data_IF_019018900968
#
_entry.id   IF_019018900968
#
_cell.length_a   1.000
_cell.length_b   1.000
_cell.length_c   1.000
_cell.angle_alpha   90.00
_cell.angle_beta   90.00
_cell.angle_gamma   90.00
#
_symmetry.space_group_name_H-M   'P 1'
#
loop_
_entity.id
_entity.type
_entity.pdbx_description
1 polymer ?
#
# COMPACT_ATOMS: atom_id res chain seq x y z
N UNK A 1 44.46 91.70 -0.35
CA UNK A 1 44.78 90.47 0.76
C UNK A 1 43.43 89.25 0.14
N UNK A 2 44.41 88.44 0.36
CA UNK A 2 43.65 87.19 -0.47
C UNK A 2 42.08 86.78 0.29
N UNK A 3 40.86 86.26 -0.24
CA UNK A 3 39.99 85.22 0.28
C UNK A 3 40.46 84.32 -0.06
N UNK A 4 40.21 82.82 0.28
CA UNK A 4 40.29 81.78 0.42
C UNK A 4 39.07 80.66 0.53
N UNK A 5 38.85 80.74 -0.40
CA UNK A 5 37.91 79.90 -0.65
C UNK A 5 38.03 78.46 -0.49
N UNK A 6 37.32 77.97 0.25
CA UNK A 6 37.69 76.37 0.47
C UNK A 6 36.07 75.48 0.11
N UNK A 7 36.11 75.16 -0.94
CA UNK A 7 34.75 73.97 -1.58
C UNK A 7 35.60 72.71 -0.94
N UNK A 8 35.60 72.03 -0.30
CA UNK A 8 35.96 70.42 -0.57
C UNK A 8 34.96 69.56 -0.82
N UNK A 9 34.78 69.22 -2.18
CA UNK A 9 34.15 68.21 -3.18
C UNK A 9 34.42 66.87 -2.51
N UNK A 10 33.11 66.48 -2.05
CA UNK A 10 32.93 65.14 -1.15
C UNK A 10 32.48 64.47 -2.49
N UNK A 11 33.03 63.60 -3.13
CA UNK A 11 33.07 62.74 -3.79
C UNK A 11 32.52 61.18 -3.39
N UNK A 12 31.18 61.35 -3.22
CA UNK A 12 30.67 60.07 -2.61
C UNK A 12 30.51 58.92 -4.02
N UNK A 13 30.71 57.74 -3.36
CA UNK A 13 31.22 56.85 -4.59
C UNK A 13 29.96 56.25 -4.95
N UNK A 14 29.56 56.31 -5.63
CA UNK A 14 27.69 56.11 -6.38
C UNK A 14 28.40 54.45 -6.65
N UNK A 15 29.42 53.75 -7.09
CA UNK A 15 30.25 52.25 -7.32
C UNK A 15 29.78 51.38 -5.93
N UNK A 16 29.54 51.90 -4.27
CA UNK A 16 29.39 51.05 -3.46
C UNK A 16 28.09 50.90 -3.38
N UNK A 17 27.09 52.30 -3.61
CA UNK A 17 25.92 51.41 -3.28
C UNK A 17 25.10 50.93 -4.43
N UNK A 18 25.35 50.80 -5.98
CA UNK A 18 24.97 50.06 -6.79
C UNK A 18 25.43 48.78 -6.64
N UNK A 19 26.69 48.17 -5.73
CA UNK A 19 27.08 46.94 -5.62
C UNK A 19 26.28 46.51 -4.62
N UNK A 20 26.14 46.83 -3.79
CA UNK A 20 25.14 46.65 -2.28
C UNK A 20 23.60 46.57 -2.64
N UNK A 21 23.21 47.43 -3.56
CA UNK A 21 21.62 46.95 -3.99
C UNK A 21 21.53 45.85 -4.94
N UNK A 22 22.38 45.50 -5.91
CA UNK A 22 22.78 43.69 -7.04
C UNK A 22 22.75 42.73 -5.83
N UNK A 23 23.73 43.13 -5.05
CA UNK A 23 23.78 41.94 -3.69
C UNK A 23 22.56 41.84 -3.45
N UNK A 24 21.86 42.62 -2.58
CA UNK A 24 20.60 42.04 -2.13
C UNK A 24 19.16 41.60 -3.08
N UNK A 25 19.34 41.88 -4.34
CA UNK A 25 18.44 41.42 -5.13
C UNK A 25 18.35 40.03 -5.84
N UNK A 26 20.32 39.52 -5.39
CA UNK A 26 20.18 38.40 -5.96
C UNK A 26 19.94 37.55 -4.50
N UNK A 27 20.13 38.03 -3.62
CA UNK A 27 19.73 37.40 -2.40
C UNK A 27 18.30 37.21 -2.10
N UNK A 28 17.47 38.18 -2.57
CA UNK A 28 16.20 38.20 -2.35
C UNK A 28 15.22 37.18 -3.49
N UNK A 29 16.42 36.75 -4.65
CA UNK A 29 15.56 35.90 -5.92
C UNK A 29 15.78 34.45 -5.41
N UNK A 30 17.07 34.22 -4.60
CA UNK A 30 16.94 32.86 -4.11
C UNK A 30 16.13 32.11 -3.06
N UNK A 31 14.65 33.36 -2.62
CA UNK A 31 14.20 32.39 -1.74
C UNK A 31 12.65 32.66 -2.36
N UNK A 32 12.58 32.46 -3.51
CA UNK A 32 11.22 32.36 -4.76
C UNK A 32 11.69 30.47 -4.86
N UNK A 33 12.13 29.72 -3.96
CA UNK A 33 11.65 28.23 -4.60
C UNK A 33 10.65 27.79 -4.29
N UNK A 34 9.48 27.83 -4.89
CA UNK A 34 8.31 27.72 -5.05
C UNK A 34 8.14 26.71 -3.97
N UNK A 35 7.60 26.04 -3.31
CA UNK A 35 7.05 25.21 -2.49
C UNK A 35 6.11 24.50 -3.85
N UNK A 36 6.86 23.75 -4.83
CA UNK A 36 5.36 22.91 -5.27
C UNK A 36 4.97 21.62 -3.98
N UNK A 37 3.93 22.28 -3.87
CA UNK A 37 2.74 21.27 -3.28
C UNK A 37 3.32 19.95 -3.74
N UNK A 38 3.91 19.26 -2.43
CA UNK A 38 4.30 18.01 -2.87
C UNK A 38 2.99 17.59 -3.17
N UNK A 39 2.29 16.88 -4.60
CA UNK A 39 1.61 16.37 -5.06
C UNK A 39 2.04 14.62 -4.86
N UNK A 40 1.51 14.30 -3.40
CA UNK A 40 1.29 13.16 -2.75
C UNK A 40 0.88 12.24 -3.86
N UNK A 41 2.08 11.59 -5.15
CA UNK A 41 1.49 10.87 -5.78
C UNK A 41 0.80 9.32 -5.01
N UNK A 42 0.13 9.25 -6.11
CA UNK A 42 -0.74 7.73 -6.41
C UNK A 42 0.30 6.74 -6.08
N UNK A 43 0.40 5.83 -5.03
CA UNK A 43 0.96 5.21 -4.91
C UNK A 43 0.76 3.09 -4.82
N UNK A 44 1.14 2.60 -5.27
CA UNK A 44 0.41 1.37 -4.67
C UNK A 44 1.96 -0.07 -4.56
N UNK A 45 1.59 -0.85 -4.24
CA UNK A 45 2.57 -1.77 -3.28
C UNK A 45 1.53 -3.02 -3.47
N UNK A 46 3.00 -4.12 -3.95
CA UNK A 46 1.96 -5.39 -4.42
C UNK A 46 2.93 -6.68 -3.04
N UNK A 47 1.76 -7.48 -2.70
CA UNK A 47 3.08 -8.56 -2.03
C UNK A 47 1.96 -9.95 -2.05
N UNK A 48 2.60 -11.39 -2.28
CA UNK A 48 1.88 -12.55 -2.07
C UNK A 48 2.60 -13.09 -1.26
N UNK A 49 1.86 -14.01 0.34
CA UNK A 49 2.38 -14.89 1.16
C UNK A 49 2.20 -16.08 0.75
N UNK A 50 2.67 -17.05 1.09
CA UNK A 50 2.21 -18.42 0.91
C UNK A 50 1.18 -18.77 1.73
N UNK A 51 -0.01 -19.51 1.80
CA UNK A 51 -0.82 -19.92 2.47
C UNK A 51 -0.77 -21.22 2.33
N UNK A 52 -0.10 -22.26 2.06
CA UNK A 52 -0.10 -24.05 1.50
C UNK A 52 0.00 -24.38 2.77
N UNK A 53 -1.24 -25.52 3.33
CA UNK A 53 -1.12 -25.74 4.55
C UNK A 53 0.31 -27.14 4.26
N UNK A 54 0.50 -27.30 5.58
CA UNK A 54 0.87 -28.98 5.91
C UNK A 54 -0.17 -29.89 5.72
N UNK A 55 -0.15 -31.08 4.44
CA UNK A 55 -0.53 -32.18 4.12
C UNK A 55 -0.39 -32.80 5.42
N UNK A 56 -1.76 -34.29 5.41
CA UNK A 56 -3.03 -34.16 4.67
C UNK A 56 -4.23 -33.41 4.99
N UNK A 57 -4.83 -32.79 4.44
CA UNK A 57 -5.77 -31.65 4.93
C UNK A 57 -7.03 -31.78 3.84
N UNK A 58 -8.29 -31.88 4.26
CA UNK A 58 -9.60 -32.04 4.22
C UNK A 58 -9.82 -31.06 3.09
N UNK A 59 -10.63 -30.76 1.85
CA UNK A 59 -10.71 -29.66 0.95
C UNK A 59 -12.19 -29.17 1.08
N UNK A 60 -12.57 -27.96 1.05
CA UNK A 60 -13.57 -27.45 1.06
C UNK A 60 -14.20 -27.24 -0.39
N UNK A 61 -15.63 -27.15 -0.32
CA UNK A 61 -16.51 -27.07 -1.96
C UNK A 61 -16.79 -28.22 -2.41
N UNK A 62 -16.61 -29.40 -2.04
CA UNK A 62 -16.97 -30.65 -2.68
C UNK A 62 -18.62 -30.96 -1.90
N UNK A 63 -19.62 -31.75 -2.42
CA UNK A 63 -20.30 -32.43 -2.03
C UNK A 63 -20.29 -34.07 -0.79
N UNK A 64 -18.79 -34.44 -0.40
CA UNK A 64 -18.13 -35.52 0.06
C UNK A 64 -16.93 -34.69 0.64
N UNK A 65 -16.16 -34.96 1.70
CA UNK A 65 -14.48 -34.78 1.72
C UNK A 65 -14.14 -35.22 1.06
N UNK A 66 -12.83 -34.75 0.66
CA UNK A 66 -11.84 -35.06 -0.08
C UNK A 66 -10.46 -34.75 0.88
N UNK A 67 -9.73 -35.53 0.91
CA UNK A 67 -8.16 -35.39 1.30
C UNK A 67 -7.27 -34.95 0.43
N UNK A 68 -6.89 -33.86 0.53
CA UNK A 68 -5.20 -33.24 -0.32
C UNK A 68 -4.23 -34.21 0.28
N UNK A 69 -3.50 -35.10 -0.70
CA UNK A 69 -2.44 -35.71 -0.70
C UNK A 69 -1.17 -34.74 -1.36
N UNK A 70 -1.56 -34.19 -1.92
CA UNK A 70 -0.48 -33.36 -2.89
C UNK A 70 -1.01 -31.88 -2.76
N UNK A 71 0.18 -31.34 -3.14
CA UNK A 71 -0.01 -29.57 -3.69
C UNK A 71 0.23 -29.85 -5.10
N UNK A 72 -0.40 -29.70 -5.73
CA UNK A 72 -0.08 -29.42 -7.84
C UNK A 72 0.31 -27.59 -7.72
N UNK A 73 -0.55 -26.27 -7.17
CA UNK A 73 -0.30 -24.94 -7.09
C UNK A 73 -0.32 -24.74 -5.88
N UNK A 74 0.93 -24.03 -5.20
CA UNK A 74 0.98 -22.95 -3.74
C UNK A 74 -0.49 -22.02 -3.67
N UNK A 75 -1.04 -21.98 -2.36
CA UNK A 75 -2.39 -21.10 -2.10
C UNK A 75 -1.18 -20.14 -1.63
N UNK A 76 -2.26 -18.64 -2.34
CA UNK A 76 -1.62 -17.58 -1.96
C UNK A 76 -2.91 -16.42 -1.09
N UNK A 77 -2.17 -15.72 0.05
CA UNK A 77 -2.83 -14.18 -0.06
C UNK A 77 -2.17 -13.22 -0.22
N UNK A 78 -2.77 -12.79 -1.60
CA UNK A 78 -2.09 -11.75 -2.49
C UNK A 78 -3.11 -10.37 -2.43
N UNK A 79 -1.80 -9.64 -1.75
CA UNK A 79 -2.64 -7.63 -1.56
C UNK A 79 -1.83 -6.64 -2.86
N UNK A 80 -3.19 -5.81 -2.78
CA UNK A 80 -3.04 -4.64 -3.49
C UNK A 80 -3.10 -3.39 -2.39
N UNK A 81 -1.91 -3.01 -2.06
CA UNK A 81 -1.98 -1.58 -0.94
C UNK A 81 -2.13 -0.19 -2.39
N UNK A 82 -3.28 0.71 -1.87
CA UNK A 82 -3.03 1.77 -3.05
C UNK A 82 -2.66 2.59 -1.58
N UNK A 83 -2.28 4.05 -1.69
CA UNK A 83 -1.97 5.43 -0.74
C UNK A 83 -2.12 6.34 -2.08
N UNK A 84 -3.26 7.21 -2.09
CA UNK A 84 -3.15 8.29 -2.36
C UNK A 84 -2.50 9.91 -1.80
N UNK A 85 -1.88 9.28 -0.28
CA UNK A 85 -1.28 10.45 0.39
C UNK A 85 -1.59 10.66 1.38
N UNK A 86 -3.29 10.15 1.81
CA UNK A 86 -3.74 11.09 2.75
C UNK A 86 -4.26 9.27 3.49
N UNK A 87 -4.80 8.77 2.46
CA UNK A 87 -5.50 7.23 2.69
C UNK A 87 -4.74 6.20 2.31
N UNK A 88 -4.95 5.41 3.13
CA UNK A 88 -4.35 3.75 2.76
C UNK A 88 -5.35 2.72 2.36
N UNK A 89 -5.45 2.00 1.41
CA UNK A 89 -6.64 1.02 1.11
C UNK A 89 -5.62 -0.37 0.81
N UNK A 90 -6.37 -1.57 1.11
CA UNK A 90 -5.56 -2.73 0.90
C UNK A 90 -6.73 -3.38 0.23
N UNK A 91 -6.49 -4.21 -0.77
CA UNK A 91 -7.56 -5.24 -1.13
C UNK A 91 -6.44 -6.98 -1.26
N UNK A 92 -7.62 -7.69 -0.41
CA UNK A 92 -6.57 -8.96 -0.18
C UNK A 92 -7.76 -9.46 -0.95
N UNK A 93 -7.03 -10.80 -1.62
CA UNK A 93 -7.79 -12.15 -2.11
C UNK A 93 -7.19 -13.34 -1.99
N UNK A 94 -7.58 -13.96 -1.06
CA UNK A 94 -6.84 -15.33 -0.58
C UNK A 94 -7.27 -16.56 -1.52
N UNK A 95 -6.24 -17.31 -1.57
CA UNK A 95 -6.99 -18.50 -1.95
C UNK A 95 -7.60 -19.57 -1.08
N UNK A 96 -8.70 -19.56 -1.14
CA UNK A 96 -9.80 -20.76 0.07
C UNK A 96 -10.89 -20.75 -0.82
N UNK A 97 -12.00 -21.54 -0.15
CA UNK A 97 -13.47 -22.05 -0.55
C UNK A 97 -13.95 -20.54 0.42
N UNK A 98 -14.22 -21.00 1.01
CA UNK A 98 -14.73 -19.93 1.96
C UNK A 98 -13.81 -19.54 3.57
N UNK A 99 -13.96 -18.03 3.89
CA UNK A 99 -13.34 -17.52 4.66
C UNK A 99 -14.47 -17.29 5.71
N UNK A 100 -14.33 -17.16 6.80
CA UNK A 100 -15.20 -16.65 7.99
C UNK A 100 -15.00 -15.66 8.66
N UNK A 101 -16.06 -14.51 8.94
CA UNK A 101 -15.43 -13.33 9.77
C UNK A 101 -14.36 -13.14 10.77
N UNK A 102 -14.52 -14.20 11.89
CA UNK A 102 -13.42 -14.19 12.62
C UNK A 102 -12.06 -14.21 12.04
N UNK A 103 -11.66 -14.81 10.98
CA UNK A 103 -10.71 -14.76 10.14
C UNK A 103 -9.89 -13.53 9.76
N UNK A 104 -11.04 -12.90 8.91
CA UNK A 104 -10.68 -11.40 8.88
C UNK A 104 -10.22 -11.03 9.91
N UNK A 105 -11.09 -10.80 10.88
CA UNK A 105 -10.88 -9.85 12.21
C UNK A 105 -9.55 -10.20 12.86
N UNK A 106 -9.22 -11.14 13.22
CA UNK A 106 -7.93 -11.33 13.37
C UNK A 106 -7.00 -11.01 12.74
N UNK A 107 -6.82 -11.05 11.06
CA UNK A 107 -6.01 -10.49 10.34
C UNK A 107 -6.12 -9.03 10.33
N UNK A 108 -7.16 -8.82 10.65
CA UNK A 108 -7.15 -6.73 10.51
C UNK A 108 -6.75 -6.26 11.98
N UNK A 109 -6.95 -7.35 12.98
CA UNK A 109 -6.69 -6.55 14.24
C UNK A 109 -4.75 -6.76 14.23
N UNK A 110 -4.16 -7.69 13.61
CA UNK A 110 -3.02 -7.97 13.46
C UNK A 110 -2.49 -6.57 12.53
N UNK A 111 -3.43 -6.47 11.38
CA UNK A 111 -2.90 -5.37 10.26
C UNK A 111 -2.75 -3.74 10.88
N UNK A 112 -3.64 -3.41 11.78
CA UNK A 112 -3.73 -2.74 12.66
C UNK A 112 -2.84 -2.12 13.79
N UNK A 113 -2.40 -3.35 14.75
CA UNK A 113 -1.17 -3.17 15.44
C UNK A 113 0.32 -2.96 14.41
N UNK A 114 0.47 -3.55 13.80
CA UNK A 114 1.89 -3.54 13.28
C UNK A 114 2.30 -2.39 12.14
N UNK A 115 1.12 -1.66 11.25
CA UNK A 115 1.12 -0.97 10.88
C UNK A 115 0.28 0.47 10.49
N UNK A 116 -0.79 0.30 11.76
CA UNK A 116 -1.28 1.13 12.10
C UNK A 116 -3.07 1.49 10.87
N UNK A 117 -2.99 0.37 9.73
CA UNK A 117 -3.86 0.72 9.56
C UNK A 117 -5.35 0.25 9.24
N UNK A 118 -6.12 1.08 9.16
CA UNK A 118 -7.36 0.67 10.02
C UNK A 118 -8.26 -0.02 9.56
N UNK A 119 -9.10 -0.95 10.21
CA UNK A 119 -9.68 -2.09 10.04
C UNK A 119 -10.64 -2.08 8.38
N UNK A 120 -11.30 -0.78 8.92
CA UNK A 120 -12.20 -0.22 7.84
C UNK A 120 -11.33 -0.37 6.32
N UNK A 121 -10.43 0.07 6.27
CA UNK A 121 -9.35 0.35 4.79
C UNK A 121 -8.78 -1.08 4.27
N UNK A 122 -9.38 -1.91 5.32
CA UNK A 122 -8.93 -3.41 4.81
C UNK A 122 -10.01 -3.91 4.23
N UNK A 123 -10.02 -4.20 2.76
CA UNK A 123 -11.22 -5.12 1.67
C UNK A 123 -10.30 -6.43 1.55
N UNK A 124 -10.93 -7.79 1.95
CA UNK A 124 -10.34 -8.92 2.02
C UNK A 124 -11.21 -10.09 1.57
N UNK A 125 -10.77 -10.95 0.40
CA UNK A 125 -12.28 -11.81 0.11
C UNK A 125 -11.44 -13.15 -0.45
N UNK A 126 -12.29 -14.21 -0.70
CA UNK A 126 -11.65 -15.70 -1.00
C UNK A 126 -11.63 -15.87 -2.21
N UNK A 127 -11.23 -16.57 -2.75
CA UNK A 127 -11.18 -16.85 -4.61
C UNK A 127 -12.46 -17.93 -4.72
N UNK A 128 -12.79 -18.20 -4.01
CA UNK A 128 -14.31 -19.43 -4.17
C UNK A 128 -13.62 -20.71 -4.63
N UNK A 129 -12.04 -20.98 -4.52
CA UNK A 129 -11.34 -22.01 -4.86
C UNK A 129 -11.46 -23.75 -4.41
N UNK A 130 -12.25 -24.65 -4.25
CA UNK A 130 -12.86 -25.75 -4.51
C UNK A 130 -11.84 -26.96 -4.02
N UNK A 131 -10.72 -26.51 -3.91
CA UNK A 131 -9.23 -27.42 -3.89
C UNK A 131 -8.30 -26.69 -3.09
N UNK A 132 -8.95 -25.84 -2.58
CA UNK A 132 -7.92 -25.53 -1.23
C UNK A 132 -8.12 -26.27 0.06
N UNK A 133 -7.56 -25.61 1.15
CA UNK A 133 -7.46 -26.57 2.87
C UNK A 133 -8.90 -26.18 3.26
N UNK A 134 -10.28 -26.54 4.02
CA UNK A 134 -10.85 -26.25 4.78
C UNK A 134 -10.79 -25.41 6.06
N UNK A 135 -10.84 -24.38 5.83
CA UNK A 135 -11.08 -23.34 7.24
C UNK A 135 -11.93 -23.45 8.08
N UNK A 136 -13.53 -23.77 7.84
CA UNK A 136 -15.05 -23.94 8.10
C UNK A 136 -15.68 -25.13 7.54
N UNK A 137 -16.50 -25.74 8.57
CA UNK A 137 -16.93 -26.80 8.34
C UNK A 137 -17.92 -26.66 7.33
N UNK A 138 -18.16 -27.24 6.51
CA UNK A 138 -18.85 -27.11 4.82
C UNK A 138 -19.12 -28.45 4.41
N UNK A 139 -20.21 -28.85 4.08
CA UNK A 139 -20.28 -30.24 3.02
C UNK A 139 -19.49 -31.40 3.45
N UNK A 140 -19.46 -31.53 4.86
CA UNK A 140 -18.49 -33.00 5.07
C UNK A 140 -17.01 -32.36 5.18
N UNK A 141 -16.10 -30.96 5.02
CA UNK A 141 -15.18 -31.17 4.90
C UNK A 141 -14.33 -30.56 6.63
N UNK A 142 -13.83 -30.85 7.00
CA UNK A 142 -13.24 -30.45 8.43
C UNK A 142 -12.36 -29.64 8.56
N UNK A 143 -12.52 -28.22 9.08
CA UNK A 143 -11.55 -27.24 9.43
C UNK A 143 -9.89 -27.66 9.94
N UNK A 144 -8.83 -27.26 9.09
CA UNK A 144 -7.81 -28.18 9.66
C UNK A 144 -7.26 -27.20 10.93
N UNK A 145 -6.98 -28.06 12.03
CA UNK A 145 -6.46 -27.20 12.89
C UNK A 145 -5.28 -26.25 13.11
N UNK A 146 -5.91 -24.82 13.86
CA UNK A 146 -4.60 -24.26 13.19
C UNK A 146 -4.51 -23.15 12.33
N UNK A 147 -5.04 -24.00 10.59
CA UNK A 147 -5.05 -23.18 9.63
C UNK A 147 -5.53 -21.88 9.72
N UNK A 148 -6.96 -21.54 10.68
CA UNK A 148 -7.15 -20.25 10.77
C UNK A 148 -6.48 -19.18 11.02
N UNK A 149 -5.64 -19.57 12.09
CA UNK A 149 -4.40 -18.80 12.39
C UNK A 149 -3.43 -18.32 10.94
N UNK A 150 -2.55 -19.48 10.45
CA UNK A 150 -1.97 -19.80 9.23
C UNK A 150 -2.62 -18.73 8.47
N UNK A 151 -3.57 -18.28 7.90
CA UNK A 151 -4.60 -18.11 7.18
C UNK A 151 -4.54 -16.23 7.53
N UNK A 152 -4.76 -16.11 8.60
CA UNK A 152 -5.11 -15.00 9.57
C UNK A 152 -3.67 -13.92 9.47
N UNK A 153 -2.64 -14.86 9.78
CA UNK A 153 -1.24 -14.33 9.67
C UNK A 153 -0.81 -13.83 8.32
N UNK A 154 -0.77 -14.67 7.38
CA UNK A 154 -0.98 -14.78 5.85
C UNK A 154 -1.49 -13.25 5.18
N UNK A 155 -2.30 -13.37 5.48
CA UNK A 155 -3.24 -12.40 4.95
C UNK A 155 -2.82 -11.13 5.63
N UNK A 156 -2.23 -11.08 6.88
CA UNK A 156 -1.53 -10.02 7.67
C UNK A 156 -0.21 -9.78 6.80
N UNK A 157 0.26 -10.69 6.56
CA UNK A 157 1.79 -10.58 6.11
C UNK A 157 1.65 -9.91 4.85
N UNK A 158 0.63 -10.48 3.86
CA UNK A 158 0.65 -10.03 2.70
C UNK A 158 0.27 -8.22 2.51
N UNK A 159 -0.38 -8.26 3.74
CA UNK A 159 -0.68 -6.58 3.43
C UNK A 159 0.58 -5.20 4.09
N UNK A 160 1.00 -6.14 5.01
CA UNK A 160 2.04 -5.50 6.05
C UNK A 160 3.54 -5.45 4.64
N UNK A 161 3.74 -6.71 3.60
CA UNK A 161 4.51 -6.26 3.03
C UNK A 161 4.46 -5.78 1.55
N UNK A 162 2.75 -5.38 1.35
CA UNK A 162 2.59 -4.68 0.24
C UNK A 162 2.62 -3.15 0.80
N UNK A 163 2.52 -2.70 2.09
CA UNK A 163 2.73 -1.75 2.57
C UNK A 163 4.07 -1.24 2.11
N UNK A 164 5.08 -2.00 2.68
CA UNK A 164 6.54 -1.30 2.37
C UNK A 164 6.72 -1.67 0.78
N UNK A 165 5.91 -2.22 -0.07
CA UNK A 165 6.13 -2.41 -1.32
C UNK A 165 6.13 -1.10 -2.37
N UNK A 166 5.17 0.12 -1.67
CA UNK A 166 4.85 1.08 -2.32
C UNK A 166 5.85 1.78 -3.31
N UNK A 167 5.32 2.11 -4.47
CA UNK A 167 6.09 2.68 -5.36
C UNK A 167 5.13 3.44 -6.51
N UNK A 168 5.47 4.81 -7.06
CA UNK A 168 4.48 5.86 -7.77
C UNK A 168 3.69 4.83 -8.76
N UNK A 169 2.71 5.08 -8.87
CA UNK A 169 1.92 4.36 -9.64
C UNK A 169 0.53 5.15 -10.55
N UNK A 170 -0.40 4.62 -11.19
CA UNK A 170 -1.30 5.48 -11.89
C UNK A 170 -2.24 4.48 -11.84
N UNK A 171 -3.76 4.09 -12.10
CA UNK A 171 -4.63 3.13 -11.32
C UNK A 171 -5.79 3.81 -12.92
N UNK A 172 -6.25 2.28 -13.57
CA UNK A 172 -7.27 2.47 -14.44
C UNK A 172 -8.32 1.11 -14.41
N UNK A 173 -9.79 1.53 -15.15
CA UNK A 173 -10.55 0.57 -15.00
C UNK A 173 -11.00 0.45 -16.12
N UNK A 174 -11.61 -1.13 -16.73
CA UNK A 174 -12.10 -1.09 -18.20
C UNK A 174 -12.82 -2.45 -17.87
N UNK A 175 -13.66 -2.35 -18.91
CA UNK A 175 -14.72 -3.56 -18.62
C UNK A 175 -14.81 -4.40 -20.24
N UNK A 176 -15.29 -6.06 -19.89
CA UNK A 176 -15.44 -6.37 -20.94
C UNK A 176 -16.38 -7.33 -20.69
N UNK A 177 -17.35 -7.80 -21.63
CA UNK A 177 -18.28 -8.90 -22.07
C UNK A 177 -17.67 -10.39 -21.60
N UNK A 178 -18.25 -11.11 -20.96
CA UNK A 178 -17.42 -12.48 -20.99
C UNK A 178 -18.61 -13.76 -21.43
N UNK A 179 -19.47 -13.63 -22.36
CA UNK A 179 -21.15 -14.26 -22.43
C UNK A 179 -20.88 -15.73 -22.24
N UNK A 180 -19.53 -16.48 -22.47
CA UNK A 180 -19.45 -17.89 -22.05
C UNK A 180 -19.14 -18.31 -21.11
N UNK A 181 -18.64 -17.50 -20.18
CA UNK A 181 -18.36 -17.59 -18.47
C UNK A 181 -19.34 -17.64 -17.72
N UNK A 182 -20.10 -18.35 -17.20
CA UNK A 182 -21.31 -18.71 -16.83
C UNK A 182 -20.85 -18.88 -14.98
N UNK A 183 -21.32 -18.15 -14.38
CA UNK A 183 -21.35 -18.77 -12.68
C UNK A 183 -22.62 -19.43 -12.21
#
# INVERSE_FOLDING_TARGET
MKVKDSYAKRRVSFGMYFSLVLSVCMVLMVSVTGAEAETTGFRAGIARVDITPELPVSMAGHFQDRTATGVHDSLYARCLMLDDGTTKLAFVVADNCLIQQPVFDLAKAKIQSEIGLAPECVVASATHTHTGVSVTGVFQSDPQPGYDRLLADGIAQAVIEASRNLEPAQIAFGTGAVPEEVF
#
